data_IF_984055262656
#
_entry.id   IF_984055262656
#
_cell.length_a   1.000
_cell.length_b   1.000
_cell.length_c   1.000
_cell.angle_alpha   90.00
_cell.angle_beta   90.00
_cell.angle_gamma   90.00
#
_symmetry.space_group_name_H-M   'P 1'
#
loop_
_entity.id
_entity.type
_entity.pdbx_description
1 polymer ?
#
# COMPACT_ATOMS: atom_id res chain seq x y z
N UNK A 1 1.44 10.70 0.24
CA UNK A 1 1.21 11.68 -0.95
C UNK A 1 0.61 12.76 -1.26
N UNK A 2 0.51 13.60 -2.24
CA UNK A 2 -0.20 14.62 -2.39
C UNK A 2 -0.94 14.15 -3.56
N UNK A 3 -2.04 14.62 -3.48
CA UNK A 3 -3.21 14.32 -4.81
C UNK A 3 -4.20 15.67 -4.82
N UNK A 4 -4.64 15.82 -6.07
CA UNK A 4 -5.21 16.89 -6.85
C UNK A 4 -6.75 16.26 -7.04
N UNK A 5 -7.16 16.93 -6.45
CA UNK A 5 -9.02 16.58 -6.98
C UNK A 5 -9.03 16.57 -8.46
N UNK A 6 -10.38 15.57 -9.20
CA UNK A 6 -10.56 16.02 -10.30
C UNK A 6 -11.95 15.79 -10.35
N UNK A 7 -12.70 16.58 -10.83
CA UNK A 7 -13.85 16.48 -11.26
C UNK A 7 -14.39 15.48 -11.94
N UNK A 8 -15.55 14.61 -11.66
CA UNK A 8 -16.04 13.56 -12.78
C UNK A 8 -16.54 14.29 -14.21
N UNK A 9 -16.90 13.62 -15.16
CA UNK A 9 -17.82 13.99 -16.56
C UNK A 9 -19.02 14.65 -15.96
N UNK A 10 -19.64 15.66 -16.34
CA UNK A 10 -20.83 16.09 -15.90
C UNK A 10 -22.07 15.30 -16.36
N UNK A 11 -21.90 14.29 -17.51
CA UNK A 11 -22.74 12.82 -17.25
C UNK A 11 -21.63 11.41 -17.48
N UNK A 12 -22.15 10.79 -16.14
CA UNK A 12 -20.87 9.51 -16.39
C UNK A 12 -21.79 8.39 -17.31
N UNK A 13 -21.28 8.23 -17.96
CA UNK A 13 -21.12 6.88 -18.68
C UNK A 13 -20.79 5.90 -17.49
N UNK A 14 -22.02 4.57 -17.66
CA UNK A 14 -21.44 3.70 -16.77
C UNK A 14 -20.66 2.46 -17.28
N UNK A 15 -20.37 2.40 -18.55
CA UNK A 15 -19.50 1.68 -18.93
C UNK A 15 -18.48 2.20 -19.10
N UNK A 16 -18.07 3.29 -19.34
CA UNK A 16 -16.76 4.12 -18.85
C UNK A 16 -16.51 3.77 -17.96
N UNK A 17 -17.06 4.63 -16.53
CA UNK A 17 -17.28 4.43 -15.51
C UNK A 17 -16.76 2.93 -15.05
N UNK A 18 -17.04 1.63 -14.82
CA UNK A 18 -16.90 0.59 -14.85
C UNK A 18 -15.28 -0.12 -15.17
N UNK A 19 -14.98 0.50 -16.62
CA UNK A 19 -13.29 0.44 -16.76
C UNK A 19 -12.49 1.43 -16.31
N UNK A 20 -12.97 2.53 -15.78
CA UNK A 20 -11.49 3.27 -15.20
C UNK A 20 -11.67 3.22 -13.57
N UNK A 21 -12.56 2.82 -13.11
CA UNK A 21 -13.13 3.02 -11.63
C UNK A 21 -12.06 1.86 -11.33
N UNK A 22 -11.46 1.16 -11.48
CA UNK A 22 -10.04 0.36 -11.72
C UNK A 22 -8.89 0.52 -11.93
N UNK A 23 -8.00 0.41 -11.04
CA UNK A 23 -6.57 1.11 -11.35
C UNK A 23 -6.22 2.52 -11.65
N UNK A 24 -5.25 3.29 -12.01
CA UNK A 24 -4.25 3.47 -12.25
C UNK A 24 -4.40 4.06 -13.81
N UNK A 25 -4.78 5.41 -14.08
CA UNK A 25 -4.77 5.47 -15.66
C UNK A 25 -4.16 6.54 -16.07
N UNK A 26 -2.53 6.79 -17.08
CA UNK A 26 -2.12 8.03 -17.51
C UNK A 26 -2.73 8.77 -18.15
N UNK A 27 -2.66 9.71 -17.88
CA UNK A 27 -2.93 11.19 -18.58
C UNK A 27 -1.81 12.13 -18.49
N UNK A 28 -1.98 13.02 -19.35
CA UNK A 28 -1.28 14.70 -19.60
C UNK A 28 -2.32 15.62 -19.55
N UNK A 29 -1.99 16.53 -18.09
CA UNK A 29 -2.54 17.92 -18.18
C UNK A 29 -2.75 19.02 -19.31
N UNK A 30 -3.72 18.90 -20.11
CA UNK A 30 -4.23 19.76 -20.86
C UNK A 30 -3.93 21.64 -20.39
N UNK A 31 -3.88 22.29 -21.49
CA UNK A 31 -3.59 23.46 -21.46
C UNK A 31 -4.91 24.56 -21.05
N UNK A 32 -6.11 23.75 -21.15
CA UNK A 32 -7.27 24.15 -20.55
C UNK A 32 -7.42 23.89 -19.01
N UNK A 33 -6.30 23.11 -18.41
CA UNK A 33 -6.47 22.70 -16.95
C UNK A 33 -7.54 21.17 -16.86
N UNK A 34 -7.43 20.62 -18.04
CA UNK A 34 -8.63 19.26 -18.22
C UNK A 34 -7.30 17.83 -18.34
N UNK A 35 -7.91 16.66 -18.03
CA UNK A 35 -7.30 15.38 -18.14
C UNK A 35 -7.87 14.39 -19.43
N UNK A 36 -7.42 13.86 -19.99
CA UNK A 36 -8.46 13.43 -20.73
C UNK A 36 -7.72 11.36 -20.19
N UNK A 37 -8.58 10.94 -19.84
CA UNK A 37 -9.07 9.49 -19.60
C UNK A 37 -9.99 8.49 -20.33
N UNK A 38 -9.39 7.51 -20.96
CA UNK A 38 -10.29 6.99 -22.19
C UNK A 38 -11.38 7.67 -22.60
N UNK A 39 -11.06 8.48 -23.37
CA UNK A 39 -11.14 9.57 -24.42
C UNK A 39 -12.44 10.84 -23.45
N UNK A 40 -12.45 10.07 -22.38
CA UNK A 40 -13.24 11.34 -21.68
C UNK A 40 -12.32 12.47 -20.96
N UNK A 41 -12.49 13.94 -21.41
CA UNK A 41 -12.12 14.49 -20.58
C UNK A 41 -12.43 14.85 -19.06
N UNK A 42 -11.51 14.99 -17.70
CA UNK A 42 -12.00 15.38 -17.27
C UNK A 42 -11.22 16.83 -16.25
N UNK A 43 -11.87 17.23 -15.26
CA UNK A 43 -11.51 19.04 -15.08
C UNK A 43 -10.65 18.25 -13.57
N UNK A 44 -9.53 19.34 -14.00
CA UNK A 44 -8.63 19.68 -12.47
C UNK A 44 -9.07 20.89 -11.83
N UNK A 45 -9.27 20.55 -10.70
CA UNK A 45 -9.49 21.41 -9.23
C UNK A 45 -8.39 22.01 -9.23
N UNK A 46 -8.84 23.18 -8.20
CA UNK A 46 -7.58 24.23 -7.85
C UNK A 46 -6.63 23.67 -7.35
N UNK A 47 -5.51 24.26 -7.49
CA UNK A 47 -3.95 23.45 -7.22
C UNK A 47 -3.60 22.70 -7.93
N UNK A 48 -3.90 22.26 -9.13
CA UNK A 48 -3.83 21.39 -10.37
C UNK A 48 -2.10 21.81 -10.42
N UNK A 49 -1.75 20.75 -10.67
CA UNK A 49 -0.40 20.58 -11.66
C UNK A 49 -0.50 21.53 -13.41
N UNK A 50 0.29 22.03 -13.32
CA UNK A 50 1.03 22.73 -14.95
C UNK A 50 1.14 22.21 -15.82
N UNK A 51 0.20 22.66 -17.09
CA UNK A 51 -0.12 22.15 -18.47
C UNK A 51 1.28 21.28 -19.04
N UNK A 52 0.85 20.15 -19.61
CA UNK A 52 2.07 19.52 -20.12
C UNK A 52 2.62 18.31 -19.24
N UNK A 53 2.08 18.75 -17.50
CA UNK A 53 2.56 17.35 -16.99
C UNK A 53 1.84 16.15 -17.24
N UNK A 54 2.71 14.62 -16.80
CA UNK A 54 2.02 13.39 -17.12
C UNK A 54 1.46 13.24 -14.98
N UNK A 55 0.38 12.84 -15.61
CA UNK A 55 -0.32 12.23 -14.17
C UNK A 55 -1.09 11.28 -14.57
N UNK A 56 -0.95 10.32 -12.92
CA UNK A 56 -1.90 9.32 -13.06
C UNK A 56 -3.83 9.49 -12.39
N UNK A 57 -4.39 9.11 -12.49
CA UNK A 57 -5.71 9.27 -12.73
C UNK A 57 -6.38 7.95 -11.65
N UNK A 58 -6.57 7.86 -10.71
CA UNK A 58 -7.59 7.34 -10.22
C UNK A 58 -8.68 7.36 -9.28
N UNK A 59 -9.91 6.28 -9.14
CA UNK A 59 -10.59 6.19 -8.21
C UNK A 59 -9.96 6.12 -6.65
N UNK A 60 -10.28 7.01 -5.77
CA UNK A 60 -9.67 7.08 -4.47
C UNK A 60 -10.54 6.08 -3.21
N UNK A 61 -10.08 5.62 -2.30
CA UNK A 61 -11.39 4.67 -1.57
C UNK A 61 -12.45 5.76 -1.03
N UNK A 62 -12.77 6.95 -1.30
CA UNK A 62 -13.88 7.68 -0.78
C UNK A 62 -14.89 7.57 -1.94
N UNK A 63 -14.45 7.29 -3.65
CA UNK A 63 -15.35 7.48 -3.96
C UNK A 63 -15.02 8.12 -5.06
N UNK A 64 -14.29 9.42 -5.16
CA UNK A 64 -13.58 10.61 -6.00
C UNK A 64 -12.29 10.39 -6.99
N UNK A 65 -12.72 10.92 -8.06
CA UNK A 65 -11.49 11.12 -8.86
C UNK A 65 -10.58 11.82 -8.50
N UNK A 66 -9.16 11.38 -8.62
CA UNK A 66 -7.77 12.47 -8.09
C UNK A 66 -6.87 11.71 -9.21
N UNK A 67 -5.97 12.83 -9.09
CA UNK A 67 -4.67 12.27 -9.78
C UNK A 67 -3.03 12.92 -8.79
N UNK A 68 -2.29 12.33 -9.69
CA UNK A 68 -0.79 12.78 -8.88
C UNK A 68 -0.10 13.02 -9.91
N UNK A 69 0.87 13.51 -9.88
CA UNK A 69 2.20 13.52 -10.78
C UNK A 69 3.18 11.98 -10.64
N UNK A 70 3.73 11.60 -11.92
CA UNK A 70 4.59 11.02 -11.42
C UNK A 70 5.31 10.16 -10.29
N UNK A 71 6.31 11.77 -10.36
CA UNK A 71 7.18 11.66 -9.37
C UNK A 71 6.32 11.97 -8.13
N UNK A 72 5.19 11.76 -7.69
CA UNK A 72 5.10 12.06 -6.03
C UNK A 72 4.29 10.31 -6.21
N UNK A 73 3.89 9.70 -7.35
CA UNK A 73 3.63 8.20 -6.91
C UNK A 73 4.82 7.81 -6.66
N UNK A 74 6.23 7.49 -7.45
CA UNK A 74 7.34 7.34 -7.09
C UNK A 74 8.16 7.50 -5.94
N UNK A 75 7.85 8.34 -5.22
CA UNK A 75 8.16 8.86 -4.01
C UNK A 75 7.84 8.40 -2.89
N UNK A 76 6.31 8.19 -2.88
CA UNK A 76 5.12 7.50 -1.95
C UNK A 76 5.90 5.84 -1.62
N UNK A 77 6.14 5.28 -2.97
CA UNK A 77 6.18 3.72 -3.07
C UNK A 77 7.81 3.43 -3.21
N UNK A 78 8.44 4.42 -3.19
CA UNK A 78 10.32 4.17 -2.37
C UNK A 78 9.98 4.52 -0.86
N UNK A 79 9.23 5.27 -0.29
CA UNK A 79 8.95 5.47 0.88
C UNK A 79 8.54 4.53 1.91
N UNK A 80 6.87 3.65 1.02
CA UNK A 80 6.77 2.69 1.03
C UNK A 80 7.89 1.14 1.22
N UNK A 81 8.19 0.96 0.58
CA UNK A 81 8.97 0.28 0.53
C UNK A 81 10.30 0.37 1.58
N UNK A 82 11.26 1.42 1.87
CA UNK A 82 12.12 1.54 2.73
C UNK A 82 11.05 1.15 3.79
N UNK A 83 10.13 1.68 4.10
CA UNK A 83 9.19 1.21 5.39
C UNK A 83 9.08 0.06 5.38
N UNK A 84 9.13 -0.77 4.76
CA UNK A 84 8.70 -2.13 4.63
C UNK A 84 10.04 -2.65 4.83
N UNK A 85 11.04 -2.62 4.25
CA UNK A 85 12.60 -2.89 4.49
C UNK A 85 12.70 -2.58 5.86
N UNK A 86 12.42 -1.36 6.75
CA UNK A 86 12.29 -1.62 7.96
C UNK A 86 11.97 -2.14 9.20
N UNK A 87 10.69 -2.24 8.73
CA UNK A 87 10.17 -3.76 9.38
C UNK A 87 10.76 -5.11 9.77
N UNK A 88 10.80 -5.28 8.01
CA UNK A 88 11.47 -6.59 7.91
C UNK A 88 12.56 -6.67 8.81
N UNK A 89 13.90 -5.47 8.71
CA UNK A 89 15.12 -5.71 9.06
C UNK A 89 15.00 -5.37 11.20
N UNK A 90 13.52 -4.65 11.42
CA UNK A 90 13.65 -4.95 13.07
C UNK A 90 12.69 -5.91 13.25
N UNK A 91 11.99 -6.88 12.96
CA UNK A 91 11.41 -8.31 12.72
C UNK A 91 12.38 -8.81 12.74
N UNK A 92 13.26 -9.16 11.93
CA UNK A 92 14.65 -10.18 11.80
C UNK A 92 15.46 -9.95 12.76
N UNK A 93 15.47 -9.11 13.64
CA UNK A 93 16.52 -8.76 15.03
C UNK A 93 15.57 -9.24 16.00
N UNK A 94 14.61 -8.80 16.38
CA UNK A 94 13.51 -9.62 17.43
C UNK A 94 13.63 -10.95 17.42
N UNK A 95 13.35 -11.16 15.82
CA UNK A 95 13.67 -12.79 15.83
C UNK A 95 14.91 -13.54 16.29
N UNK A 96 16.15 -13.00 16.04
CA UNK A 96 17.59 -13.31 16.00
C UNK A 96 17.47 -12.87 18.03
N UNK A 97 17.23 -12.18 18.86
CA UNK A 97 17.35 -11.91 20.11
C UNK A 97 15.99 -13.03 20.81
N UNK A 98 15.11 -13.40 20.44
CA UNK A 98 14.30 -14.47 20.83
C UNK A 98 14.87 -15.52 20.65
N UNK A 99 15.76 -15.87 19.44
CA UNK A 99 16.45 -17.50 19.54
C UNK A 99 17.24 -17.11 20.86
N UNK A 100 18.10 -16.31 20.11
CA UNK A 100 19.69 -16.27 21.23
C UNK A 100 18.95 -16.69 22.66
N UNK A 101 18.20 -16.45 23.41
CA UNK A 101 17.23 -16.21 24.97
C UNK A 101 17.01 -17.72 24.53
N UNK A 102 15.99 -18.25 24.00
CA UNK A 102 15.64 -19.67 24.04
C UNK A 102 16.93 -20.63 24.01
N UNK A 103 18.01 -20.12 23.17
CA UNK A 103 18.91 -20.89 23.09
C UNK A 103 19.81 -21.41 24.81
N UNK A 104 19.90 -19.68 25.10
CA UNK A 104 20.47 -19.81 26.25
C UNK A 104 19.96 -20.43 27.53
N UNK A 105 18.52 -20.26 27.45
CA UNK A 105 17.27 -21.38 28.40
C UNK A 105 17.52 -22.73 28.05
N UNK A 106 17.37 -23.43 27.06
CA UNK A 106 17.19 -24.78 27.16
C UNK A 106 18.63 -25.30 27.26
N UNK A 107 20.00 -24.51 27.03
CA UNK A 107 20.96 -24.84 27.71
C UNK A 107 21.72 -25.36 28.91
N UNK A 108 20.45 -24.30 29.51
CA UNK A 108 20.41 -24.70 31.00
C UNK A 108 19.88 -26.40 31.51
N UNK A 109 19.04 -26.80 30.37
CA UNK A 109 18.89 -27.96 30.52
C UNK A 109 19.14 -29.10 30.02
N UNK A 110 19.92 -30.06 30.69
CA UNK A 110 20.60 -31.36 30.18
C UNK A 110 19.61 -32.54 29.14
N UNK A 111 19.59 -31.91 27.79
CA UNK A 111 18.65 -33.05 27.59
C UNK A 111 19.57 -33.86 26.58
N UNK A 112 19.15 -35.56 27.08
CA UNK A 112 20.21 -36.20 26.27
C UNK A 112 20.12 -36.23 24.72
N UNK A 113 19.83 -35.12 24.15
CA UNK A 113 19.28 -35.51 22.67
C UNK A 113 19.72 -34.06 22.00
N UNK A 114 19.99 -34.36 20.46
CA UNK A 114 19.96 -33.19 19.93
C UNK A 114 19.15 -32.30 19.93
N UNK A 115 18.99 -30.82 20.11
CA UNK A 115 17.53 -30.07 20.17
C UNK A 115 18.36 -28.62 19.17
N UNK A 116 17.22 -27.78 18.91
CA UNK A 116 17.33 -26.51 17.90
C UNK A 116 16.11 -26.06 19.15
N UNK A 117 16.16 -24.29 18.31
CA UNK A 117 15.30 -23.10 18.76
C UNK A 117 14.25 -23.45 17.39
N UNK A 118 12.89 -23.57 17.29
CA UNK A 118 12.08 -23.21 16.83
C UNK A 118 11.66 -21.89 17.25
N UNK A 119 11.55 -20.95 16.66
CA UNK A 119 10.56 -20.23 16.58
C UNK A 119 9.39 -20.21 15.44
N UNK A 120 8.07 -20.37 15.97
CA UNK A 120 6.88 -20.27 15.25
C UNK A 120 6.54 -18.68 15.31
N UNK A 121 6.47 -18.31 13.85
CA UNK A 121 5.56 -16.97 13.73
C UNK A 121 4.23 -16.88 13.84
N UNK A 122 3.51 -17.89 13.47
CA UNK A 122 1.95 -17.61 13.80
C UNK A 122 1.76 -19.27 14.39
N UNK A 123 0.42 -19.41 15.56
CA UNK A 123 0.06 -20.54 15.87
C UNK A 123 -0.68 -21.12 14.85
N UNK A 124 -0.42 -22.19 14.44
CA UNK A 124 -0.79 -22.93 13.18
C UNK A 124 -2.50 -22.60 13.09
N UNK A 125 -3.06 -22.24 12.09
CA UNK A 125 -4.24 -22.34 12.13
C UNK A 125 -5.27 -20.82 12.38
N UNK A 126 -4.39 -19.85 12.68
CA UNK A 126 -4.30 -18.40 13.10
C UNK A 126 -3.55 -17.70 12.20
N UNK A 127 -4.42 -16.46 11.78
CA UNK A 127 -3.61 -15.27 11.93
C UNK A 127 -2.82 -14.62 12.40
N UNK A 128 -1.91 -13.32 11.73
CA UNK A 128 -0.51 -12.55 12.75
C UNK A 128 -2.06 -11.89 13.59
N UNK A 129 -2.64 -11.25 12.65
CA UNK A 129 -3.89 -10.75 14.01
C UNK A 129 -4.68 -11.44 14.46
N UNK A 130 -5.24 -12.69 14.50
CA UNK A 130 -5.40 -13.37 15.29
C UNK A 130 -5.74 -12.99 16.76
N UNK A 131 -6.78 -13.00 17.48
CA UNK A 131 -6.94 -13.29 19.09
C UNK A 131 -6.38 -14.96 19.71
N UNK A 132 -6.61 -15.53 18.94
CA UNK A 132 -6.66 -17.14 19.45
C UNK A 132 -7.97 -17.98 19.62
N UNK A 133 -8.82 -17.03 19.39
CA UNK A 133 -10.31 -17.58 19.77
C UNK A 133 -11.20 -17.33 18.65
N UNK A 134 -10.84 -17.34 17.45
CA UNK A 134 -11.35 -17.43 16.54
C UNK A 134 -11.78 -15.55 15.78
N UNK A 135 -11.79 -14.99 16.42
CA UNK A 135 -11.49 -13.43 16.06
C UNK A 135 -10.19 -12.99 16.05
N UNK A 136 -10.28 -11.50 14.83
CA UNK A 136 -8.99 -10.83 14.29
C UNK A 136 -8.95 -9.08 15.15
N UNK A 137 -7.93 -8.76 15.21
CA UNK A 137 -7.51 -7.82 15.61
C UNK A 137 -7.68 -6.33 14.60
N UNK A 138 -7.55 -7.31 13.77
CA UNK A 138 -7.81 -5.64 12.79
C UNK A 138 -9.22 -6.16 12.30
N UNK A 139 -10.08 -4.96 11.33
CA UNK A 139 -11.35 -5.09 11.44
C UNK A 139 -11.75 -5.83 10.16
#
# INVERSE_FOLDING_TARGET
>A
MQTYPVAGPGMLDPMWFNTVRHGQHSAEVAADGSVTVNGVALRLCRGAPAAGTAVRVWLNGSGFFVCATHEEIEREAQAWHDAEAAKTEERRLQLNALRADAEAFNGRIVLPVRWDVGIKDVLSGLSETSWGDGRSKEP
#
